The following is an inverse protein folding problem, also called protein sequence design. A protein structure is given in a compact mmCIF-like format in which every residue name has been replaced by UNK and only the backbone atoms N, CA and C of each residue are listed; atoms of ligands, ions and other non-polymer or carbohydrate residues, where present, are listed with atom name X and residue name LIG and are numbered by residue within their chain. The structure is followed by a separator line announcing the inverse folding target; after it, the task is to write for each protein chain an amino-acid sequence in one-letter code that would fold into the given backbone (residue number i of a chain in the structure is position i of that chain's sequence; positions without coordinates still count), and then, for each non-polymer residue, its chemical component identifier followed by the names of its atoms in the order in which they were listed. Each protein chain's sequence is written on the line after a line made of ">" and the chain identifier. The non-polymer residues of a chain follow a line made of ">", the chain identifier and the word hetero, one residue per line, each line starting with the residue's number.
data_IF_523690414069
#
_entry.id   IF_523690414069
#
_cell.length_a   1.000
_cell.length_b   1.000
_cell.length_c   1.000
_cell.angle_alpha   90.00
_cell.angle_beta   90.00
_cell.angle_gamma   90.00
#
_symmetry.space_group_name_H-M   'P 1'
#
loop_
_entity.id
_entity.type
_entity.pdbx_description
1 polymer ?
#
# COMPACT_ATOMS: atom_id res chain seq x y z
N UNK A 1 -12.49 -3.64 -4.37
CA UNK A 1 -11.67 -4.39 -4.07
C UNK A 1 -11.36 -5.33 -5.31
N UNK A 2 -12.39 -5.50 -6.02
CA UNK A 2 -11.37 -6.40 -7.81
C UNK A 2 -11.24 -5.25 -8.88
N UNK A 3 -11.46 -3.85 -7.98
CA UNK A 3 -11.00 -2.66 -8.99
C UNK A 3 -9.44 -2.76 -8.53
N UNK A 4 -9.40 -2.72 -7.61
CA UNK A 4 -7.64 -2.52 -6.67
C UNK A 4 -7.20 -3.47 -6.72
N UNK A 5 -7.13 -5.12 -7.04
CA UNK A 5 -6.18 -5.96 -6.93
C UNK A 5 -6.05 -6.13 -8.32
N UNK A 6 -6.70 -5.30 -9.75
CA UNK A 6 -7.09 -5.22 -10.95
C UNK A 6 -5.46 -4.05 -11.25
N UNK A 7 -5.47 -3.10 -10.37
CA UNK A 7 -4.73 -2.17 -10.35
C UNK A 7 -3.32 -2.70 -9.65
N UNK A 8 -3.63 -3.23 -8.89
CA UNK A 8 -2.24 -3.94 -8.10
C UNK A 8 -1.38 -4.86 -9.30
N UNK A 9 -2.27 -5.61 -9.88
CA UNK A 9 -1.60 -6.63 -11.23
C UNK A 9 -0.93 -5.92 -12.01
N UNK A 10 -2.01 -5.00 -12.62
CA UNK A 10 -1.06 -4.02 -13.77
C UNK A 10 0.15 -3.61 -13.93
N UNK A 11 0.00 -2.73 -12.80
CA UNK A 11 1.31 -1.78 -11.87
C UNK A 11 2.75 -2.41 -11.45
N UNK A 12 2.23 -3.70 -10.45
CA UNK A 12 3.28 -4.54 -9.91
C UNK A 12 3.19 -5.79 -10.35
N UNK A 13 2.68 -6.24 -11.66
CA UNK A 13 2.86 -7.94 -12.08
C UNK A 13 2.64 -9.03 -10.92
N UNK A 14 1.62 -8.49 -9.72
CA UNK A 14 1.43 -8.74 -8.82
C UNK A 14 -0.18 -9.16 -8.88
N UNK A 15 -0.91 -10.36 -8.55
CA UNK A 15 -2.26 -11.03 -8.73
C UNK A 15 -2.59 -11.44 -7.13
N UNK A 16 -3.68 -10.38 -6.60
CA UNK A 16 -4.37 -10.84 -5.55
C UNK A 16 -5.47 -11.49 -5.85
N UNK A 17 -5.72 -12.82 -5.18
CA UNK A 17 -6.44 -13.26 -5.77
C UNK A 17 -7.94 -12.86 -4.60
N UNK A 18 -8.17 -12.67 -3.66
CA UNK A 18 -9.17 -12.22 -2.84
C UNK A 18 -8.42 -11.82 -1.55
N UNK A 19 -9.09 -11.35 -0.70
CA UNK A 19 -9.20 -10.51 0.40
C UNK A 19 -8.12 -11.18 1.70
N UNK A 20 -8.10 -12.64 1.51
CA UNK A 20 -7.45 -13.53 2.29
C UNK A 20 -6.07 -13.75 1.35
N UNK A 21 -5.77 -13.16 0.58
CA UNK A 21 -4.37 -13.69 0.06
C UNK A 21 -3.40 -12.74 0.34
N UNK A 22 -3.06 -12.91 1.75
CA UNK A 22 -1.86 -12.09 2.08
C UNK A 22 -0.24 -12.78 1.84
N UNK A 23 -0.42 -14.01 1.08
CA UNK A 23 0.76 -14.30 0.42
C UNK A 23 1.22 -13.57 -1.01
N UNK A 24 0.41 -13.24 -1.74
CA UNK A 24 0.82 -12.05 -2.61
C UNK A 24 0.71 -11.03 -1.79
N UNK A 25 -0.31 -10.29 -1.14
CA UNK A 25 0.25 -8.76 -0.45
C UNK A 25 1.50 -8.56 0.36
N UNK A 26 1.99 -9.97 0.33
CA UNK A 26 3.26 -9.46 1.56
C UNK A 26 4.17 -9.61 0.41
N UNK A 27 4.45 -10.19 -0.68
CA UNK A 27 5.53 -9.69 -2.10
C UNK A 27 5.15 -8.17 -2.21
N UNK A 28 4.03 -8.19 -2.18
CA UNK A 28 3.80 -6.48 -2.79
C UNK A 28 4.68 -5.42 -1.71
N UNK A 29 4.33 -5.92 -0.49
CA UNK A 29 5.38 -4.71 0.80
C UNK A 29 6.67 -5.27 0.47
N UNK A 30 7.37 -6.92 0.31
CA UNK A 30 8.99 -6.94 0.33
C UNK A 30 8.94 -6.14 -1.11
N UNK A 31 8.61 -5.89 -2.36
CA UNK A 31 8.68 -4.93 -3.44
C UNK A 31 8.59 -3.94 -3.49
N UNK A 32 7.89 -3.18 -2.17
CA UNK A 32 8.29 -2.11 -1.80
C UNK A 32 9.68 -1.65 -1.15
N UNK A 33 9.84 -2.72 -0.35
CA UNK A 33 11.09 -2.71 0.79
C UNK A 33 11.83 -2.55 -0.26
N UNK A 34 12.33 -2.97 -0.97
CA UNK A 34 13.40 -3.38 -2.09
C UNK A 34 13.65 -2.32 -2.84
N UNK A 35 12.11 -1.29 -3.23
CA UNK A 35 12.68 0.34 -3.76
C UNK A 35 12.64 1.22 -2.08
N UNK A 36 12.97 0.96 -1.10
CA UNK A 36 13.30 1.92 0.00
C UNK A 36 12.22 2.03 1.02
N UNK A 37 11.22 1.90 0.97
CA UNK A 37 10.06 2.07 1.45
C UNK A 37 9.95 1.43 2.56
N UNK A 38 9.86 1.72 3.78
CA UNK A 38 9.35 1.59 5.01
C UNK A 38 7.80 1.53 4.95
N UNK A 39 7.10 0.07 5.18
CA UNK A 39 5.88 0.19 4.97
C UNK A 39 5.39 0.12 7.11
N UNK A 40 4.41 0.99 7.46
CA UNK A 40 3.76 0.58 8.56
C UNK A 40 2.13 -0.66 8.98
N UNK A 41 2.17 -1.09 9.42
CA UNK A 41 0.88 -1.99 9.42
C UNK A 41 0.56 -2.17 11.08
N UNK A 42 -0.38 -1.20 11.45
CA UNK A 42 -1.33 -1.20 12.33
C UNK A 42 -2.56 -1.83 12.42
N UNK A 43 -2.41 -2.99 13.54
CA UNK A 43 -3.78 -3.79 13.43
C UNK A 43 -4.40 -3.95 14.74
N UNK A 44 -5.41 -3.13 15.09
CA UNK A 44 -6.25 -3.35 16.69
C UNK A 44 -7.57 -3.26 16.42
N UNK A 45 -8.14 -3.73 17.26
CA UNK A 45 -9.96 -3.70 17.22
C UNK A 45 -10.13 -2.18 17.00
N UNK A 46 -10.96 -2.11 15.42
CA UNK A 46 -11.95 -1.29 14.96
C UNK A 46 -10.62 -0.43 14.25
N UNK A 47 -9.32 -0.54 14.20
CA UNK A 47 -8.24 0.68 13.41
C UNK A 47 -7.17 -1.18 12.56
N UNK A 48 -7.67 -0.33 11.48
CA UNK A 48 -6.65 -1.49 10.14
C UNK A 48 -5.92 -0.36 9.86
N UNK A 49 -4.38 -0.26 9.44
CA UNK A 49 -3.85 1.11 9.02
C UNK A 49 -2.66 0.16 8.36
N UNK A 50 -2.70 1.06 6.96
CA UNK A 50 -1.28 0.79 6.42
C UNK A 50 -0.92 1.95 6.05
N UNK A 51 0.43 2.44 6.38
CA UNK A 51 1.25 3.67 5.82
C UNK A 51 2.61 3.23 5.43
N UNK A 52 3.07 4.31 4.37
CA UNK A 52 4.11 4.19 4.36
C UNK A 52 5.23 5.25 4.55
N UNK A 53 6.56 5.50 4.69
CA UNK A 53 7.77 6.33 4.68
C UNK A 53 8.70 6.30 3.77
N UNK A 54 9.35 7.05 3.05
CA UNK A 54 10.87 7.17 2.05
C UNK A 54 11.83 7.97 2.57
N UNK A 55 13.07 8.46 2.23
CA UNK A 55 13.48 9.41 2.21
C UNK A 55 13.43 10.45 1.42
N UNK A 56 13.11 10.36 -0.03
CA UNK A 56 13.25 10.99 -0.56
C UNK A 56 11.49 11.73 -1.00
N UNK A 57 10.67 10.91 0.14
CA UNK A 57 9.55 11.61 -0.12
C UNK A 57 8.45 11.77 1.24
N UNK A 58 9.25 11.25 2.39
CA UNK A 58 8.62 11.60 3.62
C UNK A 58 7.66 10.50 4.29
N UNK A 59 6.59 10.51 4.86
CA UNK A 59 5.35 9.65 5.19
C UNK A 59 4.11 10.11 4.22
N UNK A 60 3.55 9.16 3.77
CA UNK A 60 2.93 8.91 2.65
C UNK A 60 1.62 9.82 2.78
N UNK A 61 1.06 9.21 3.61
CA UNK A 61 -0.14 9.91 4.34
C UNK A 61 -0.49 11.04 5.03
N UNK A 62 0.91 11.33 5.72
CA UNK A 62 1.00 12.87 6.42
C UNK A 62 1.14 13.85 5.28
N UNK A 63 1.28 13.95 3.80
CA UNK A 63 1.42 14.82 2.97
C UNK A 63 -0.25 15.18 2.59
N UNK A 64 -1.51 14.39 3.29
CA UNK A 64 -2.83 14.95 2.63
C UNK A 64 -3.39 15.09 3.93
N UNK A 65 -2.41 15.36 5.30
CA UNK A 65 -3.39 15.54 6.42
C UNK A 65 -4.25 14.43 7.37
N UNK A 66 -3.95 13.63 6.34
CA UNK A 66 -4.84 12.35 6.66
C UNK A 66 -4.50 10.83 7.71
N UNK A 67 -5.00 10.22 8.52
CA UNK A 67 -4.90 9.01 9.04
C UNK A 67 -5.29 7.65 8.40
N UNK A 68 -4.74 6.97 7.67
CA UNK A 68 -5.61 5.89 6.55
C UNK A 68 -5.99 5.05 7.72
N UNK A 69 -7.23 4.96 7.19
CA UNK A 69 -8.07 3.59 7.86
C UNK A 69 -8.62 2.62 7.16
N UNK A 70 -8.75 1.24 6.97
CA UNK A 70 -9.14 0.77 5.39
C UNK A 70 -9.90 -0.30 6.53
N UNK A 71 -10.77 -0.75 5.63
CA UNK A 71 -11.88 -2.58 5.89
C UNK A 71 -10.96 -3.16 5.91
N UNK A 72 -9.96 -3.53 5.32
CA UNK A 72 -8.89 -4.93 5.48
C UNK A 72 -7.62 -4.07 5.62
N UNK A 73 -6.46 -5.29 6.28
CA UNK A 73 -4.88 -5.22 5.87
C UNK A 73 -4.69 -5.36 4.62
N UNK A 74 -5.24 -5.92 3.53
CA UNK A 74 -4.80 -6.39 2.57
C UNK A 74 -5.27 -5.06 1.51
N UNK A 75 -6.38 -4.48 1.63
CA UNK A 75 -7.06 -2.96 0.72
C UNK A 75 -5.92 -2.01 1.40
N UNK A 76 -6.01 -2.16 2.66
CA UNK A 76 -4.52 -0.93 3.04
C UNK A 76 -2.98 -0.99 2.47
N UNK A 77 -2.71 -2.55 2.33
CA UNK A 77 -1.65 -2.79 1.48
C UNK A 77 -1.75 -2.48 -0.06
N UNK A 78 -2.60 -2.35 -0.70
CA UNK A 78 -2.81 -2.69 -2.02
C UNK A 78 -2.94 -1.08 -2.50
N UNK A 79 -3.82 -0.48 -1.61
CA UNK A 79 -4.09 1.13 -2.12
C UNK A 79 -2.53 1.75 -2.12
N UNK A 80 -1.81 1.65 -0.38
CA UNK A 80 -0.35 2.35 0.05
C UNK A 80 0.41 1.95 -1.65
N UNK A 81 0.23 0.64 -2.03
CA UNK A 81 1.36 0.41 -2.86
C UNK A 81 0.76 1.49 -4.34
N UNK A 82 -0.28 1.46 -4.40
CA UNK A 82 -0.77 1.99 -6.14
C UNK A 82 -0.69 3.52 -5.68
N UNK A 83 -0.53 4.04 -4.39
CA UNK A 83 -0.78 5.37 -4.04
C UNK A 83 1.47 6.03 -4.38
N UNK A 84 1.78 4.76 -3.75
CA UNK A 84 2.99 5.01 -3.70
C UNK A 84 3.64 5.03 -5.69
N UNK A 85 3.07 4.03 -6.30
CA UNK A 85 3.39 4.14 -7.56
C UNK A 85 3.00 5.51 -8.31
N UNK A 86 2.15 6.22 -7.96
CA UNK A 86 1.57 7.17 -8.38
C UNK A 86 2.36 8.31 -8.13
N UNK A 87 3.53 8.21 -6.79
CA UNK A 87 3.55 9.17 -6.54
C UNK A 87 5.53 9.72 -7.52
N UNK A 88 5.72 8.00 -7.51
CA UNK A 88 6.90 7.80 -8.06
C UNK A 88 6.93 8.09 -10.10
N UNK A 89 5.46 7.63 -10.32
CA UNK A 89 5.80 8.28 -11.93
C UNK A 89 5.40 9.97 -11.71
N UNK A 90 4.86 10.64 -10.98
CA UNK A 90 4.78 11.82 -11.71
C UNK A 90 4.82 12.66 -10.32
N UNK A 91 6.30 12.67 -9.45
CA UNK A 91 6.77 13.29 -8.27
C UNK A 91 5.54 13.90 -7.35
N UNK A 92 4.23 13.91 -7.30
CA UNK A 92 3.39 14.06 -6.58
C UNK A 92 1.91 13.22 -6.48
N UNK A 93 1.44 12.88 -5.89
CA UNK A 93 -0.10 12.02 -5.12
C UNK A 93 -1.67 13.52 -5.24
#
# INVERSE_FOLDING_TARGET
>A
MKELFERVKVEYGIEIRDESDMTNAWKLIETLEEKGWVIYIITGRGRKQVDAWHSNYGSLYSQFGDIPAFGSIIEGICATALYIRELEKNGTV
#
